data_IF_927373370192
#
_entry.id   IF_927373370192
#
_cell.length_a   1.000
_cell.length_b   1.000
_cell.length_c   1.000
_cell.angle_alpha   90.00
_cell.angle_beta   90.00
_cell.angle_gamma   90.00
#
_symmetry.space_group_name_H-M   'P 1'
#
loop_
_entity.id
_entity.type
_entity.pdbx_description
1 polymer ?
#
# COMPACT_ATOMS: atom_id res chain seq x y z
N UNK A 1 4.93 -7.96 -1.46
CA UNK A 1 4.02 -9.01 -1.10
C UNK A 1 2.56 -8.19 -0.67
N UNK A 2 2.32 -6.78 -0.21
CA UNK A 2 0.96 -6.54 -0.23
C UNK A 2 0.08 -6.60 -1.36
N UNK A 3 0.81 -6.36 -2.36
CA UNK A 3 0.37 -6.49 -3.97
C UNK A 3 -0.40 -7.29 -4.02
N UNK A 4 0.09 -8.73 -4.03
CA UNK A 4 -0.20 -10.54 -4.31
C UNK A 4 -0.98 -10.83 -2.99
N UNK A 5 -1.18 -10.10 -1.55
CA UNK A 5 -2.22 -10.36 -0.97
C UNK A 5 -3.52 -9.91 -1.18
N UNK A 6 -3.26 -8.44 -1.58
CA UNK A 6 -4.63 -7.65 -2.00
C UNK A 6 -5.38 -8.54 -3.50
N UNK A 7 -3.99 -8.64 -4.47
CA UNK A 7 -5.06 -9.57 -5.70
C UNK A 7 -5.39 -10.82 -5.11
N UNK A 8 -4.77 -11.41 -4.27
CA UNK A 8 -5.23 -12.98 -3.70
C UNK A 8 -6.74 -12.83 -2.85
N UNK A 9 -6.48 -11.87 -2.57
CA UNK A 9 -8.10 -11.75 -1.71
C UNK A 9 -9.19 -11.28 -2.91
N UNK A 10 -8.73 -10.10 -3.23
CA UNK A 10 -9.60 -9.75 -4.00
C UNK A 10 -10.21 -11.05 -5.56
N UNK A 11 -9.64 -12.02 -5.83
CA UNK A 11 -9.37 -13.34 -6.59
C UNK A 11 -10.33 -14.71 -6.09
N UNK A 12 -10.12 -14.64 -4.66
CA UNK A 12 -10.46 -15.71 -3.95
C UNK A 12 -11.83 -15.08 -3.42
N UNK A 13 -13.26 -14.99 -3.74
CA UNK A 13 -14.51 -15.13 -3.39
C UNK A 13 -14.85 -15.27 -2.10
N UNK A 14 -14.83 -16.88 -2.92
CA UNK A 14 -15.14 -17.67 -1.55
C UNK A 14 -14.85 -18.32 -0.54
N UNK A 15 -13.57 -17.89 -0.52
CA UNK A 15 -12.47 -18.32 0.89
C UNK A 15 -12.04 -17.21 1.26
N UNK A 16 -10.99 -16.54 1.17
CA UNK A 16 -10.35 -15.34 1.19
C UNK A 16 -11.34 -14.10 1.66
N UNK A 17 -11.85 -14.00 0.42
CA UNK A 17 -12.79 -12.65 0.84
C UNK A 17 -13.35 -12.82 2.07
N UNK A 18 -14.28 -13.90 1.97
CA UNK A 18 -14.82 -13.93 3.02
C UNK A 18 -14.43 -13.89 4.46
N UNK A 19 -12.99 -14.59 4.62
CA UNK A 19 -12.07 -14.77 6.29
C UNK A 19 -11.90 -13.58 6.48
N UNK A 20 -11.23 -12.32 5.05
CA UNK A 20 -11.06 -11.26 5.45
C UNK A 20 -12.23 -10.51 6.27
N UNK A 21 -13.48 -10.23 5.99
CA UNK A 21 -14.54 -9.70 6.55
C UNK A 21 -14.60 -10.39 7.84
N UNK A 22 -14.65 -11.49 8.06
CA UNK A 22 -14.41 -12.01 9.69
C UNK A 22 -13.43 -11.46 10.32
N UNK A 23 -12.19 -11.75 9.77
CA UNK A 23 -10.81 -10.93 10.77
C UNK A 23 -11.07 -10.05 10.72
N UNK A 24 -11.76 -8.50 10.30
CA UNK A 24 -12.07 -7.22 9.86
C UNK A 24 -13.37 -7.36 11.08
N UNK A 25 -13.93 -7.43 11.43
CA UNK A 25 -15.51 -7.97 11.86
C UNK A 25 -15.04 -7.99 13.53
N UNK A 26 -14.05 -9.08 13.97
CA UNK A 26 -13.49 -9.62 14.83
C UNK A 26 -12.36 -8.66 15.57
N UNK A 27 -11.74 -7.69 14.73
CA UNK A 27 -10.95 -6.84 14.92
C UNK A 27 -11.62 -5.33 15.01
N UNK A 28 -12.72 -5.12 14.82
CA UNK A 28 -13.70 -4.02 14.96
C UNK A 28 -13.36 -3.46 14.18
N UNK A 29 -12.93 -3.34 12.95
CA UNK A 29 -12.53 -2.53 11.85
C UNK A 29 -13.06 -1.83 10.85
N UNK A 30 -13.39 -0.91 10.44
CA UNK A 30 -14.00 -0.46 9.43
C UNK A 30 -13.90 -1.49 7.97
N UNK A 31 -14.95 -2.08 7.74
CA UNK A 31 -15.36 -3.13 6.95
C UNK A 31 -14.97 -2.52 5.04
N UNK A 32 -13.61 -2.93 4.70
CA UNK A 32 -12.89 -1.93 3.45
C UNK A 32 -12.39 -3.49 3.04
N UNK A 33 -12.01 -3.22 1.78
CA UNK A 33 -11.10 -4.07 0.70
C UNK A 33 -9.77 -3.77 1.07
N UNK A 34 -8.61 -4.34 0.70
CA UNK A 34 -7.53 -3.61 0.51
C UNK A 34 -7.24 -2.99 -0.76
N UNK A 35 -6.97 -1.78 -1.23
CA UNK A 35 -6.90 -1.22 -2.73
C UNK A 35 -6.04 -2.23 -3.61
N UNK A 36 -6.49 -2.29 -5.09
CA UNK A 36 -5.39 -2.89 -5.81
C UNK A 36 -4.40 -1.91 -6.42
N UNK A 37 -3.25 -2.16 -6.62
CA UNK A 37 -2.22 -1.53 -6.99
C UNK A 37 -2.05 -1.87 -8.59
N UNK A 38 -1.75 -0.72 -9.20
CA UNK A 38 -1.68 -0.53 -10.55
C UNK A 38 -0.27 -0.06 -10.69
N UNK A 39 0.55 -0.92 -11.42
CA UNK A 39 2.05 -0.89 -11.54
C UNK A 39 2.84 0.42 -12.17
N UNK A 40 1.46 0.86 -12.72
CA UNK A 40 1.91 2.21 -13.48
C UNK A 40 1.97 3.55 -12.95
N UNK A 41 1.12 3.66 -11.70
CA UNK A 41 0.77 5.02 -11.32
C UNK A 41 0.83 4.42 -9.70
N UNK A 42 1.67 5.41 -8.80
CA UNK A 42 2.18 5.32 -7.60
C UNK A 42 0.96 5.78 -6.74
N UNK A 43 0.41 6.67 -7.21
CA UNK A 43 -0.76 6.75 -6.64
C UNK A 43 -1.74 5.85 -6.13
N UNK A 44 -1.82 4.66 -6.88
CA UNK A 44 -2.73 3.45 -6.67
C UNK A 44 -1.66 2.44 -5.74
N UNK A 45 -0.39 2.45 -5.42
CA UNK A 45 0.68 2.26 -4.70
C UNK A 45 0.42 2.60 -3.51
N UNK A 46 0.03 4.19 -3.06
CA UNK A 46 0.21 5.17 -2.29
C UNK A 46 -1.07 4.86 -1.40
N UNK A 47 -2.24 4.61 -2.25
CA UNK A 47 -3.52 4.08 -2.03
C UNK A 47 -3.55 2.81 -1.26
N UNK A 48 -2.74 1.79 -1.60
CA UNK A 48 -2.90 0.20 -1.18
C UNK A 48 -2.00 0.15 -0.09
N UNK A 49 -0.52 0.65 0.20
CA UNK A 49 -0.03 1.29 1.28
C UNK A 49 -0.70 1.92 2.30
N UNK A 50 -1.48 2.82 2.10
CA UNK A 50 -1.93 3.47 3.17
C UNK A 50 -2.84 2.44 3.98
N UNK A 51 -3.65 2.03 3.28
CA UNK A 51 -4.81 0.71 3.35
C UNK A 51 -4.09 0.01 4.33
N UNK A 52 -2.90 -0.97 3.53
CA UNK A 52 -2.09 -1.89 4.29
C UNK A 52 -1.39 -1.65 5.31
N UNK A 53 -1.46 -0.13 6.09
CA UNK A 53 -0.75 0.16 6.95
C UNK A 53 -1.64 0.11 8.11
N UNK A 54 -3.22 1.18 7.84
CA UNK A 54 -4.25 0.84 8.74
C UNK A 54 -4.76 -0.28 9.23
N UNK A 55 -4.30 -1.19 7.85
CA UNK A 55 -5.26 -2.91 8.49
C UNK A 55 -3.65 -3.77 8.33
N UNK A 56 -3.04 -3.98 8.87
CA UNK A 56 -1.85 -4.54 9.32
C UNK A 56 -1.99 -5.90 10.18
N UNK A 57 -2.89 -5.05 11.06
CA UNK A 57 -3.01 -6.43 12.09
C UNK A 57 -4.08 -7.46 11.80
N UNK A 58 -4.66 -6.72 10.42
CA UNK A 58 -5.54 -7.89 9.51
C UNK A 58 -5.13 -8.52 8.94
N UNK A 59 -4.08 -7.71 7.79
CA UNK A 59 -3.31 -8.70 7.40
C UNK A 59 -2.30 -9.50 7.91
N UNK A 60 -2.02 -9.11 9.19
CA UNK A 60 -0.92 -10.59 9.50
C UNK A 60 -1.43 -11.57 10.18
N UNK A 61 -2.68 -11.35 10.25
CA UNK A 61 -3.82 -12.63 11.09
C UNK A 61 -4.36 -13.23 10.04
N UNK A 62 -4.35 -12.41 8.32
CA UNK A 62 -4.57 -13.19 7.54
C UNK A 62 -3.68 -14.09 6.90
N UNK A 63 -2.16 -13.97 6.83
CA UNK A 63 -0.50 -14.29 6.55
C UNK A 63 -0.39 -15.32 7.75
N UNK A 64 -1.04 -15.53 8.98
CA UNK A 64 -0.31 -16.26 9.67
C UNK A 64 -0.90 -17.65 9.91
N UNK A 65 -2.92 -17.69 9.74
CA UNK A 65 -3.67 -18.36 9.25
C UNK A 65 -3.04 -19.44 7.78
N UNK A 66 -2.73 -20.62 8.23
CA UNK A 66 -2.25 -22.33 7.35
C UNK A 66 -3.41 -21.83 5.97
N UNK A 67 -4.19 -22.47 6.54
CA UNK A 67 -5.47 -22.51 5.43
C UNK A 67 -5.94 -20.99 4.36
N UNK A 68 -5.37 -20.11 4.53
CA UNK A 68 -5.57 -18.94 3.58
C UNK A 68 -4.63 -19.23 2.83
N UNK A 69 -3.36 -20.21 2.77
CA UNK A 69 -1.81 -20.06 2.20
C UNK A 69 -1.46 -18.78 1.78
N UNK A 70 -0.99 -17.95 2.58
CA UNK A 70 -0.73 -16.64 2.78
C UNK A 70 -0.09 -16.35 3.14
N UNK A 71 0.75 -17.63 4.45
CA UNK A 71 1.96 -16.75 4.74
C UNK A 71 3.17 -16.88 3.93
N UNK A 72 3.89 -17.06 2.90
CA UNK A 72 4.65 -17.36 1.85
C UNK A 72 4.93 -15.55 2.12
N UNK A 73 4.08 -14.67 1.64
CA UNK A 73 3.73 -13.36 1.58
C UNK A 73 3.57 -12.49 2.59
N UNK A 74 3.86 -13.28 4.17
CA UNK A 74 4.06 -12.21 5.13
C UNK A 74 5.04 -11.65 5.19
N UNK A 75 5.18 -10.23 5.64
CA UNK A 75 5.79 -9.14 5.65
C UNK A 75 6.44 -9.07 7.19
N UNK A 76 7.88 -9.15 7.13
CA UNK A 76 8.71 -8.61 8.30
C UNK A 76 8.37 -7.13 8.82
N UNK A 77 9.23 -7.26 9.82
CA UNK A 77 9.50 -5.57 10.45
C UNK A 77 9.83 -4.57 9.44
N UNK A 78 11.02 -5.23 8.99
CA UNK A 78 11.66 -4.50 7.73
C UNK A 78 10.96 -4.04 7.11
N UNK A 79 9.99 -5.06 6.13
CA UNK A 79 9.19 -4.81 5.28
C UNK A 79 8.34 -3.63 5.43
N UNK A 80 7.52 -3.84 6.39
CA UNK A 80 6.87 -3.19 7.26
C UNK A 80 7.36 -1.76 7.29
N UNK A 81 8.60 -1.29 7.85
CA UNK A 81 8.96 -0.30 7.44
C UNK A 81 9.54 0.46 6.31
N UNK A 82 9.71 -0.45 5.43
CA UNK A 82 9.56 0.29 4.22
C UNK A 82 8.51 0.07 3.41
N UNK A 83 7.56 -0.51 3.73
CA UNK A 83 6.28 0.14 3.42
C UNK A 83 5.58 1.33 3.98
N UNK A 84 5.95 1.97 5.22
CA UNK A 84 5.81 2.89 5.85
C UNK A 84 6.56 4.46 4.91
N UNK A 85 7.99 4.26 4.84
CA UNK A 85 8.92 5.12 3.90
C UNK A 85 7.97 5.65 2.81
N UNK A 86 8.07 4.18 2.00
CA UNK A 86 6.94 3.78 0.66
C UNK A 86 5.68 4.75 0.58
N UNK A 87 5.08 5.13 1.70
CA UNK A 87 3.77 5.34 1.48
C UNK A 87 3.90 6.84 1.75
N UNK A 88 5.00 7.16 2.37
CA UNK A 88 4.95 8.83 2.82
C UNK A 88 5.95 9.16 1.74
N UNK A 89 6.93 8.78 0.80
CA UNK A 89 7.35 9.68 -0.16
C UNK A 89 6.11 9.49 -1.44
N UNK A 90 5.36 8.29 -1.77
CA UNK A 90 4.26 8.75 -2.77
C UNK A 90 3.29 9.65 -2.48
N UNK A 91 3.03 9.56 -0.83
CA UNK A 91 1.66 10.70 -0.34
C UNK A 91 2.42 12.18 -1.04
N UNK A 92 3.43 12.73 -0.45
CA UNK A 92 4.38 13.93 -0.68
C UNK A 92 4.12 14.27 -2.40
N UNK A 93 4.37 13.36 -2.86
CA UNK A 93 3.72 12.96 -4.16
C UNK A 93 2.45 13.00 -5.02
N UNK A 94 2.01 12.51 -4.72
CA UNK A 94 0.58 12.62 -4.55
C UNK A 94 0.02 13.82 -4.66
N UNK A 95 -0.06 14.14 -3.10
CA UNK A 95 -0.48 15.42 -2.52
C UNK A 95 -0.01 16.99 -3.75
N UNK A 96 1.14 17.13 -4.25
CA UNK A 96 2.23 17.60 -5.09
C UNK A 96 1.59 17.79 -6.51
N UNK A 97 1.19 16.84 -6.93
CA UNK A 97 1.36 16.41 -8.51
C UNK A 97 -0.64 16.30 -8.64
N UNK A 98 -1.76 16.15 -7.27
CA UNK A 98 -2.72 16.98 -7.58
C UNK A 98 -3.28 17.84 -7.12
N UNK A 99 -2.52 19.32 -7.37
CA UNK A 99 -2.83 20.58 -7.28
C UNK A 99 -3.54 20.93 -8.39
N UNK A 100 -4.49 21.39 -7.92
CA UNK A 100 -5.28 22.33 -9.04
C UNK A 100 -5.28 23.86 -9.17
N UNK A 101 -5.97 24.18 -10.37
CA UNK A 101 -5.80 25.92 -10.24
C UNK A 101 -4.27 26.57 -10.11
N UNK A 102 -4.13 27.40 -9.37
CA UNK A 102 -2.92 28.03 -9.22
C UNK A 102 -1.65 27.91 -8.49
N UNK A 103 -2.06 26.70 -7.84
CA UNK A 103 -0.99 25.85 -7.19
C UNK A 103 -0.93 24.78 -8.24
N UNK A 104 -1.15 24.42 -9.41
CA UNK A 104 -1.14 23.38 -10.04
C UNK A 104 0.17 23.12 -10.87
N UNK A 105 1.00 22.10 -10.27
CA UNK A 105 2.52 22.37 -11.00
C UNK A 105 2.65 22.57 -12.61
N UNK A 106 3.57 23.45 -12.78
CA UNK A 106 3.65 23.32 -14.28
C UNK A 106 4.97 22.31 -14.71
N UNK A 107 5.19 22.19 -16.00
CA UNK A 107 6.16 21.54 -16.49
C UNK A 107 7.36 21.82 -16.01
N UNK A 108 7.86 22.88 -15.42
CA UNK A 108 9.32 23.21 -14.91
C UNK A 108 8.84 22.89 -13.43
N UNK A 109 8.41 22.35 -12.80
CA UNK A 109 8.34 21.87 -11.27
C UNK A 109 8.31 20.35 -11.80
N UNK A 110 7.89 19.92 -12.80
CA UNK A 110 8.03 18.01 -12.74
C UNK A 110 9.29 17.65 -12.45
N UNK A 111 10.09 18.26 -13.37
CA UNK A 111 11.59 17.88 -13.59
C UNK A 111 12.21 18.10 -11.83
N UNK A 112 12.39 18.85 -10.69
CA UNK A 112 12.91 18.96 -9.91
C UNK A 112 12.07 17.73 -8.73
N UNK A 113 10.87 17.91 -9.25
CA UNK A 113 10.08 16.89 -8.43
C UNK A 113 9.96 15.83 -8.43
N UNK A 114 10.94 15.43 -9.35
CA UNK A 114 11.20 13.93 -9.73
C UNK A 114 12.42 13.63 -9.31
N UNK A 115 13.31 14.85 -9.04
CA UNK A 115 14.80 14.51 -9.19
C UNK A 115 14.42 14.06 -7.52
N UNK A 116 13.76 14.68 -6.86
CA UNK A 116 13.90 14.59 -5.53
C UNK A 116 12.89 13.54 -4.99
N UNK A 117 12.33 13.20 -5.72
CA UNK A 117 11.54 11.28 -5.41
C UNK A 117 12.42 10.60 -5.37
N UNK A 118 13.34 10.73 -6.74
CA UNK A 118 14.20 9.65 -7.16
C UNK A 118 15.14 9.35 -5.48
N UNK A 119 15.40 10.54 -5.62
CA UNK A 119 16.93 10.80 -4.58
C UNK A 119 16.24 10.31 -3.15
N UNK A 120 14.85 10.22 -2.11
CA UNK A 120 14.24 9.86 -1.33
C UNK A 120 14.27 8.31 -1.50
N UNK A 121 13.97 7.89 -2.94
CA UNK A 121 13.65 6.64 -3.12
C UNK A 121 15.04 5.63 -2.95
N UNK A 122 16.40 6.13 -3.42
CA UNK A 122 17.42 5.47 -3.56
C UNK A 122 18.13 5.57 -1.94
N UNK A 123 17.74 7.03 -1.41
CA UNK A 123 18.18 6.98 -0.08
C UNK A 123 17.67 5.63 0.95
N UNK A 124 16.27 5.69 0.80
CA UNK A 124 15.56 5.08 1.40
C UNK A 124 15.67 3.21 1.26
N UNK A 125 16.47 3.24 -0.20
CA UNK A 125 17.06 1.81 -0.53
C UNK A 125 17.88 1.21 0.67
N UNK A 126 19.39 2.15 1.04
CA UNK A 126 20.37 1.75 1.91
C UNK A 126 20.03 1.50 3.14
N UNK A 127 18.86 1.79 3.78
CA UNK A 127 18.59 1.49 5.39
C UNK A 127 17.90 0.23 5.13
#
# INVERSE_FOLDING_TARGET
QLRKISISIHHSTTLLLPTWWVVLEDLKMQARKLPRDVRTRWNSTFRMLDVALEYQAAIARMTETQANNLRRWELSKREWAIATQLRDVFYDATQFFSREGKDAPSLTDVIPAMDLIDEQLATSALD
#
